data_IF_570083018712
#
_entry.id   IF_570083018712
#
_cell.length_a   1.000
_cell.length_b   1.000
_cell.length_c   1.000
_cell.angle_alpha   90.00
_cell.angle_beta   90.00
_cell.angle_gamma   90.00
#
_symmetry.space_group_name_H-M   'P 1'
#
loop_
_entity.id
_entity.type
_entity.pdbx_description
1 polymer ?
#
# COMPACT_ATOMS: atom_id res chain seq x y z
N UNK A 1 -19.03 -14.69 29.24
CA UNK A 1 -18.00 -15.33 28.64
C UNK A 1 -17.95 -15.44 27.99
N UNK A 2 -18.73 -15.88 27.07
CA UNK A 2 -18.83 -16.70 25.75
C UNK A 2 -19.01 -14.89 24.65
N UNK A 3 -19.46 -13.87 25.23
CA UNK A 3 -19.52 -13.02 24.66
C UNK A 3 -18.38 -11.57 24.74
N UNK A 4 -17.72 -11.98 26.03
CA UNK A 4 -16.43 -11.18 26.30
C UNK A 4 -15.07 -12.02 25.33
N UNK A 5 -15.37 -13.52 24.77
CA UNK A 5 -14.27 -14.21 24.19
C UNK A 5 -14.57 -13.84 22.79
N UNK A 6 -15.91 -13.36 22.16
CA UNK A 6 -16.14 -13.33 21.15
C UNK A 6 -15.98 -12.05 20.78
N UNK A 7 -15.64 -10.82 21.55
CA UNK A 7 -15.57 -9.49 21.89
C UNK A 7 -13.89 -9.45 20.97
N UNK A 8 -13.39 -10.04 22.08
CA UNK A 8 -11.95 -10.14 22.10
C UNK A 8 -11.33 -10.65 20.73
N UNK A 9 -12.21 -11.62 20.23
CA UNK A 9 -11.87 -11.88 19.18
C UNK A 9 -11.80 -11.47 18.05
N UNK A 10 -13.27 -10.47 17.99
CA UNK A 10 -13.28 -9.34 16.61
C UNK A 10 -12.21 -8.52 16.91
N UNK A 11 -11.61 -8.03 18.38
CA UNK A 11 -10.73 -6.94 17.73
C UNK A 11 -9.43 -7.54 17.76
N UNK A 12 -8.81 -9.27 17.41
CA UNK A 12 -7.80 -9.46 17.07
C UNK A 12 -7.90 -9.34 15.63
N UNK A 13 -9.23 -9.69 14.95
CA UNK A 13 -9.05 -9.87 13.71
C UNK A 13 -9.26 -8.52 12.77
N UNK A 14 -9.37 -7.27 13.89
CA UNK A 14 -9.28 -5.64 13.23
C UNK A 14 -7.93 -5.49 13.14
N UNK A 15 -7.01 -5.86 14.42
CA UNK A 15 -5.47 -5.61 14.63
C UNK A 15 -4.93 -6.33 13.76
N UNK A 16 -5.51 -7.56 13.15
CA UNK A 16 -4.44 -8.47 12.41
C UNK A 16 -4.71 -7.50 10.31
N UNK A 17 -5.94 -7.68 10.41
CA UNK A 17 -6.44 -7.00 9.19
C UNK A 17 -5.93 -5.38 9.15
N UNK A 18 -5.56 -4.70 10.18
CA UNK A 18 -5.37 -3.65 9.58
C UNK A 18 -3.87 -3.30 9.69
N UNK A 19 -2.96 -4.19 10.46
CA UNK A 19 -1.64 -4.43 10.13
C UNK A 19 -1.24 -5.22 8.42
N UNK A 20 -2.20 -6.15 8.39
CA UNK A 20 -1.94 -6.83 7.06
C UNK A 20 -2.16 -5.53 5.96
N UNK A 21 -2.98 -4.40 6.51
CA UNK A 21 -2.94 -3.02 5.40
C UNK A 21 -1.58 -2.56 5.59
N UNK A 22 -1.48 -1.84 6.72
CA UNK A 22 -0.40 -1.30 6.99
C UNK A 22 1.05 -1.79 6.37
N UNK A 23 0.79 -3.08 6.38
CA UNK A 23 2.22 -3.76 5.72
C UNK A 23 2.30 -3.47 4.50
N UNK A 24 0.67 -3.81 3.48
CA UNK A 24 0.77 -3.75 1.89
C UNK A 24 1.32 -2.48 1.50
N UNK A 25 0.46 -1.26 2.49
CA UNK A 25 0.76 0.63 2.25
C UNK A 25 2.40 0.48 2.07
N UNK A 26 3.08 0.11 3.35
CA UNK A 26 4.66 0.09 3.70
C UNK A 26 5.32 -0.53 2.27
N UNK A 27 4.80 -1.36 1.69
CA UNK A 27 5.01 -2.65 0.26
C UNK A 27 5.66 -1.30 -0.90
N UNK A 28 4.29 -0.98 -1.07
CA UNK A 28 3.94 0.15 -2.16
C UNK A 28 4.75 1.41 -1.87
N UNK A 29 4.71 2.19 -0.70
CA UNK A 29 5.52 3.19 -0.54
C UNK A 29 7.07 3.06 -0.81
N UNK A 30 7.39 1.80 -0.53
CA UNK A 30 8.78 1.55 -1.52
C UNK A 30 8.99 1.24 -2.40
N UNK A 31 7.83 0.75 -3.16
CA UNK A 31 7.67 0.31 -4.87
C UNK A 31 7.79 1.72 -5.50
N UNK A 32 6.94 2.43 -4.87
CA UNK A 32 6.68 4.14 -5.62
C UNK A 32 7.80 4.71 -5.30
N UNK A 33 8.97 4.52 -4.51
CA UNK A 33 10.04 5.41 -4.35
C UNK A 33 10.93 4.56 -5.19
N UNK A 34 11.30 3.54 -5.05
CA UNK A 34 11.99 2.93 -6.08
C UNK A 34 11.63 3.11 -7.48
N UNK A 35 10.44 3.20 -7.94
CA UNK A 35 10.36 3.27 -9.27
C UNK A 35 10.55 4.60 -9.82
N UNK A 36 10.40 5.65 -8.59
CA UNK A 36 10.59 6.57 -9.02
C UNK A 36 12.22 7.49 -8.99
N UNK A 37 13.30 6.67 -8.15
CA UNK A 37 14.62 6.77 -8.21
C UNK A 37 15.07 6.02 -9.39
N UNK A 38 14.70 4.66 -10.19
CA UNK A 38 15.32 4.43 -11.55
C UNK A 38 14.77 5.43 -12.39
N UNK A 39 13.63 5.99 -12.59
CA UNK A 39 12.93 7.05 -13.51
C UNK A 39 14.23 8.33 -13.20
N UNK A 40 14.69 8.49 -12.37
CA UNK A 40 15.78 9.78 -12.00
C UNK A 40 16.81 9.61 -12.60
N UNK A 41 17.51 8.49 -12.57
CA UNK A 41 19.02 7.92 -13.24
C UNK A 41 19.18 8.46 -14.22
N UNK A 42 20.57 9.10 -13.76
CA UNK A 42 21.33 9.57 -15.19
C UNK A 42 21.13 8.23 -16.55
N UNK A 43 21.44 7.35 -16.69
CA UNK A 43 21.38 5.90 -17.29
C UNK A 43 20.40 5.91 -17.84
N UNK A 44 19.18 6.03 -17.41
CA UNK A 44 17.86 5.82 -18.02
C UNK A 44 16.76 7.19 -18.64
N UNK A 45 17.44 8.49 -18.21
CA UNK A 45 17.18 9.68 -18.88
C UNK A 45 16.77 9.18 -20.71
N UNK A 46 17.44 9.36 -21.30
CA UNK A 46 17.74 8.40 -22.46
C UNK A 46 16.70 7.44 -23.04
N UNK A 47 16.54 6.91 -21.80
CA UNK A 47 15.73 5.25 -22.71
C UNK A 47 14.12 5.70 -22.40
N UNK A 48 13.73 6.00 -23.55
CA UNK A 48 12.05 6.25 -23.25
C UNK A 48 10.99 5.46 -23.13
N UNK A 49 11.47 3.92 -23.72
CA UNK A 49 10.22 2.96 -23.96
C UNK A 49 10.32 2.48 -22.12
N UNK A 50 11.88 2.75 -21.40
CA UNK A 50 11.75 2.06 -20.06
C UNK A 50 11.06 3.26 -19.48
N UNK A 51 11.31 4.23 -19.36
CA UNK A 51 10.91 5.42 -18.73
C UNK A 51 9.24 5.32 -18.65
N UNK A 52 8.58 4.80 -20.10
CA UNK A 52 7.39 4.79 -20.22
C UNK A 52 6.94 3.82 -19.55
N UNK A 53 7.36 2.43 -19.49
CA UNK A 53 6.76 1.41 -18.67
C UNK A 53 6.97 1.55 -17.06
N UNK A 54 8.09 2.37 -16.50
CA UNK A 54 7.73 2.64 -15.12
C UNK A 54 7.17 4.00 -14.63
N UNK A 55 6.64 4.43 -16.21
CA UNK A 55 5.53 5.52 -15.78
C UNK A 55 4.29 4.90 -15.20
N UNK A 56 4.34 3.60 -16.20
CA UNK A 56 2.94 2.88 -16.13
C UNK A 56 2.82 2.09 -14.85
N UNK A 57 4.06 1.31 -14.18
CA UNK A 57 3.98 1.24 -13.27
C UNK A 57 3.91 1.89 -11.85
N UNK A 58 4.56 2.89 -12.05
CA UNK A 58 4.16 3.80 -11.16
C UNK A 58 2.74 4.48 -11.07
N UNK A 59 2.00 4.58 -12.19
CA UNK A 59 0.75 4.91 -11.54
C UNK A 59 -0.31 4.23 -11.38
N UNK A 60 0.26 2.75 -11.43
CA UNK A 60 -0.38 1.39 -10.83
C UNK A 60 -0.18 1.25 -9.29
N UNK A 61 1.13 1.36 -8.93
CA UNK A 61 1.47 1.44 -7.78
C UNK A 61 0.83 2.60 -6.60
N UNK A 62 0.43 4.12 -7.44
CA UNK A 62 -0.13 5.01 -6.94
C UNK A 62 -1.52 4.78 -6.57
N UNK A 63 -2.02 3.98 -7.56
CA UNK A 63 -3.43 3.83 -7.63
C UNK A 63 -3.63 2.61 -6.27
N UNK A 64 -2.83 1.75 -6.50
CA UNK A 64 -2.80 0.45 -5.51
C UNK A 64 -2.76 1.43 -3.66
N UNK A 65 -2.03 2.43 -3.62
CA UNK A 65 -1.74 3.06 -2.51
C UNK A 65 -2.90 3.71 -2.10
N UNK A 66 -3.50 4.60 -2.84
CA UNK A 66 -4.19 4.78 -2.20
C UNK A 66 -5.94 4.23 -1.95
N UNK A 67 -5.93 2.88 -2.42
CA UNK A 67 -7.11 1.86 -2.46
C UNK A 67 -6.78 1.69 -1.06
N UNK A 68 -5.39 1.44 -0.66
CA UNK A 68 -5.36 0.68 0.40
C UNK A 68 -5.68 1.99 1.76
N UNK A 69 -4.97 3.13 1.48
CA UNK A 69 -5.03 4.31 2.37
C UNK A 69 -6.74 4.21 2.47
N UNK A 70 -7.74 4.11 1.64
CA UNK A 70 -8.99 4.36 1.39
C UNK A 70 -9.35 3.18 2.33
N UNK A 71 -9.21 1.91 2.53
CA UNK A 71 -9.43 0.71 3.08
C UNK A 71 -8.53 0.71 4.56
N UNK A 72 -7.86 1.59 4.58
CA UNK A 72 -7.08 2.04 6.17
C UNK A 72 -8.16 2.70 7.00
N UNK A 73 -8.68 3.76 6.01
CA UNK A 73 -9.34 4.80 6.79
C UNK A 73 -10.74 4.12 7.34
N UNK A 74 -10.79 3.61 6.36
CA UNK A 74 -13.10 3.25 6.32
C UNK A 74 -12.60 2.20 8.30
N UNK A 75 -11.44 1.26 8.14
CA UNK A 75 -11.13 0.31 9.35
C UNK A 75 -11.15 1.30 10.68
N UNK A 76 -10.64 2.21 10.21
CA UNK A 76 -10.40 3.21 11.69
C UNK A 76 -11.44 3.83 11.65
N UNK A 77 -12.36 4.04 10.90
CA UNK A 77 -13.95 4.98 10.91
C UNK A 77 -14.93 4.17 12.03
N UNK A 78 -14.58 2.22 11.38
CA UNK A 78 -15.55 1.68 12.00
C UNK A 78 -15.23 1.11 12.97
N UNK A 79 -14.02 0.96 13.60
CA UNK A 79 -13.42 0.77 14.93
C UNK A 79 -13.97 1.77 16.14
#
# INVERSE_FOLDING_TARGET
RRKKKAEEAAIRRRVRLREGIEGEISQLEYKISHIEKQMCLPENISDYEYLERLGEELAEAKKQYEEKLEEWMNLEENS
#
